data_IF_847422466734
#
_entry.id   IF_847422466734
#
_cell.length_a   1.000
_cell.length_b   1.000
_cell.length_c   1.000
_cell.angle_alpha   90.00
_cell.angle_beta   90.00
_cell.angle_gamma   90.00
#
_symmetry.space_group_name_H-M   'P 1'
#
loop_
_entity.id
_entity.type
_entity.pdbx_description
1 polymer ?
#
# COMPACT_ATOMS: atom_id res chain seq x y z
N UNK A 1 7.15 1.12 -9.89
CA UNK A 1 6.11 0.98 -10.44
C UNK A 1 5.97 2.22 -11.04
N UNK A 2 5.41 3.44 -10.46
CA UNK A 2 5.57 4.48 -9.98
C UNK A 2 6.07 5.91 -10.58
N UNK A 3 7.14 5.90 -10.49
CA UNK A 3 8.34 6.90 -11.16
C UNK A 3 8.26 7.11 -12.64
N UNK A 4 8.17 8.16 -13.05
CA UNK A 4 7.78 8.76 -14.71
C UNK A 4 9.08 7.85 -15.56
N UNK A 5 10.29 7.48 -15.14
CA UNK A 5 11.12 6.29 -16.06
C UNK A 5 10.57 5.67 -15.85
N UNK A 6 10.06 4.40 -14.86
CA UNK A 6 9.83 2.99 -14.42
C UNK A 6 8.23 3.33 -15.38
N UNK A 7 7.55 3.81 -15.15
CA UNK A 7 6.08 4.11 -16.75
C UNK A 7 6.69 4.21 -17.68
N UNK A 8 7.16 4.69 -18.21
CA UNK A 8 7.69 5.05 -19.32
C UNK A 8 8.30 3.64 -20.12
N UNK A 9 9.33 3.34 -19.04
CA UNK A 9 9.87 1.79 -19.63
C UNK A 9 8.76 0.44 -19.62
N UNK A 10 7.85 0.80 -18.55
CA UNK A 10 6.85 -0.67 -18.19
C UNK A 10 5.90 -0.39 -19.70
N UNK A 11 5.37 0.69 -19.82
CA UNK A 11 4.01 0.58 -20.87
C UNK A 11 4.93 0.81 -22.08
N UNK A 12 6.31 1.01 -22.36
CA UNK A 12 6.60 0.55 -23.42
C UNK A 12 6.75 -1.18 -23.88
N UNK A 13 7.16 -1.88 -23.12
CA UNK A 13 6.98 -3.07 -22.73
C UNK A 13 5.75 -3.96 -23.10
N UNK A 14 4.79 -3.19 -22.50
CA UNK A 14 3.37 -3.85 -22.76
C UNK A 14 2.91 -3.24 -23.84
N UNK A 15 2.89 -2.52 -24.26
CA UNK A 15 2.53 -1.63 -25.91
C UNK A 15 2.93 -2.23 -26.74
N UNK A 16 4.22 -3.22 -26.83
CA UNK A 16 4.96 -4.02 -27.30
C UNK A 16 4.54 -5.45 -27.54
N UNK A 17 4.32 -6.28 -26.32
CA UNK A 17 4.33 -7.71 -26.12
C UNK A 17 2.94 -7.45 -25.49
N UNK A 18 2.00 -6.51 -24.85
CA UNK A 18 1.26 -7.45 -24.09
C UNK A 18 0.42 -6.12 -23.85
N UNK A 19 -0.24 -5.33 -25.30
CA UNK A 19 -1.15 -4.29 -25.33
C UNK A 19 -2.66 -4.64 -25.00
N UNK A 20 -3.28 -5.85 -24.60
CA UNK A 20 -4.67 -5.86 -23.82
C UNK A 20 -4.80 -5.80 -22.49
N UNK A 21 -3.58 -5.44 -21.71
CA UNK A 21 -3.42 -5.22 -20.44
C UNK A 21 -3.04 -3.85 -20.13
N UNK A 22 -3.16 -2.93 -21.31
CA UNK A 22 -3.28 -1.84 -21.27
C UNK A 22 -3.79 -0.98 -22.15
N UNK A 23 -5.50 0.39 -21.07
CA UNK A 23 -5.93 0.49 -21.06
C UNK A 23 -5.31 1.95 -20.83
N UNK A 24 -6.49 3.02 -22.03
CA UNK A 24 -5.92 4.51 -22.22
C UNK A 24 -7.10 5.17 -21.01
N UNK A 25 -7.00 5.70 -20.16
CA UNK A 25 -7.98 6.45 -19.44
C UNK A 25 -7.77 7.91 -19.81
N UNK A 26 -8.88 8.49 -20.16
CA UNK A 26 -8.99 9.68 -20.43
C UNK A 26 -8.97 11.13 -18.79
N UNK A 27 -9.27 10.32 -18.54
CA UNK A 27 -9.59 11.29 -17.04
C UNK A 27 -8.12 11.42 -16.61
N UNK A 28 -7.36 10.54 -16.44
CA UNK A 28 -6.10 10.58 -15.53
C UNK A 28 -5.35 10.62 -16.78
N UNK A 29 -5.52 11.18 -18.64
CA UNK A 29 -4.42 11.39 -19.53
C UNK A 29 -3.45 10.56 -19.51
N UNK A 30 -3.37 8.90 -19.51
CA UNK A 30 -2.46 8.04 -19.27
C UNK A 30 -2.61 6.54 -19.30
N UNK A 31 -2.02 6.11 -19.93
CA UNK A 31 -1.94 4.30 -19.60
C UNK A 31 -2.21 3.88 -18.27
N UNK A 32 -2.81 3.09 -18.07
CA UNK A 32 -3.18 1.74 -17.12
C UNK A 32 -3.17 0.51 -17.14
N UNK A 33 -2.49 -0.15 -16.52
CA UNK A 33 -1.92 -1.27 -16.56
C UNK A 33 -3.53 -1.88 -16.02
N UNK A 34 -4.14 -3.21 -16.68
CA UNK A 34 -5.29 -3.96 -16.28
C UNK A 34 -5.34 -4.55 -16.74
N UNK A 35 -6.69 -5.67 -16.26
CA UNK A 35 -6.71 -6.73 -17.25
C UNK A 35 -8.04 -6.78 -17.39
N UNK A 36 -8.56 -7.11 -18.47
CA UNK A 36 -10.07 -7.28 -18.91
C UNK A 36 -10.61 -8.17 -17.86
N UNK A 37 -11.90 -8.88 -17.50
CA UNK A 37 -12.59 -9.79 -17.17
C UNK A 37 -12.18 -11.09 -17.29
N UNK A 38 -12.49 -10.73 -18.94
CA UNK A 38 -13.07 -12.16 -19.73
C UNK A 38 -11.41 -12.94 -20.07
N UNK A 39 -10.13 -12.30 -19.40
CA UNK A 39 -8.78 -12.80 -19.45
C UNK A 39 -8.64 -13.36 -17.96
N UNK A 40 -9.50 -13.53 -16.90
CA UNK A 40 -9.06 -13.59 -15.79
C UNK A 40 -9.36 -15.11 -15.40
N UNK A 41 -8.43 -15.83 -15.72
CA UNK A 41 -8.61 -17.40 -15.66
C UNK A 41 -8.77 -18.21 -13.85
N UNK A 42 -7.90 -17.21 -13.23
CA UNK A 42 -8.30 -17.43 -11.77
C UNK A 42 -7.78 -16.46 -10.64
N UNK A 43 -8.70 -16.34 -9.56
CA UNK A 43 -7.94 -15.18 -8.65
C UNK A 43 -7.36 -15.81 -7.30
N UNK A 44 -6.15 -15.36 -7.16
CA UNK A 44 -5.81 -15.96 -5.55
C UNK A 44 -5.69 -15.39 -4.39
N UNK A 45 -6.70 -15.46 -4.13
CA UNK A 45 -6.52 -15.22 -2.75
C UNK A 45 -6.00 -15.04 -1.47
N UNK A 46 -5.57 -14.27 -0.78
CA UNK A 46 -4.31 -14.25 0.66
C UNK A 46 -4.96 -15.32 1.70
N UNK A 47 -6.30 -15.23 2.02
CA UNK A 47 -6.71 -15.60 2.91
C UNK A 47 -7.02 -17.00 2.38
N UNK A 48 -7.75 -17.54 1.63
CA UNK A 48 -7.41 -18.91 1.06
C UNK A 48 -6.45 -19.74 0.84
N UNK A 49 -5.37 -19.14 0.29
CA UNK A 49 -4.00 -19.22 0.20
C UNK A 49 -3.28 -19.78 1.20
N UNK A 50 -3.39 -18.96 2.62
CA UNK A 50 -2.91 -19.37 4.09
C UNK A 50 -4.13 -20.80 4.68
N UNK A 51 -5.61 -20.83 4.04
CA UNK A 51 -6.15 -21.77 4.60
C UNK A 51 -5.41 -23.05 3.69
N UNK A 52 -5.03 -23.16 2.60
CA UNK A 52 -4.57 -24.24 1.69
C UNK A 52 -3.48 -24.29 2.31
N UNK A 53 -2.22 -23.68 2.53
CA UNK A 53 -1.11 -23.78 3.25
C UNK A 53 -1.95 -25.01 4.49
N UNK A 54 -2.36 -24.32 5.89
CA UNK A 54 -2.66 -24.80 6.58
C UNK A 54 -3.29 -25.91 6.84
N UNK A 55 -3.95 -26.89 5.67
CA UNK A 55 -4.62 -28.05 5.17
C UNK A 55 -3.60 -28.87 4.36
N UNK A 56 -2.12 -28.45 4.86
CA UNK A 56 -1.54 -28.86 3.26
C UNK A 56 -0.44 -30.07 3.94
N UNK A 57 -0.26 -31.50 3.68
CA UNK A 57 0.17 -32.75 4.07
C UNK A 57 1.59 -31.68 4.93
N UNK A 58 2.36 -31.30 3.90
CA UNK A 58 3.58 -31.42 3.85
C UNK A 58 4.19 -29.71 3.56
N UNK A 59 4.80 -29.02 4.27
CA UNK A 59 4.93 -27.68 3.85
C UNK A 59 6.11 -27.93 3.99
N UNK A 60 6.90 -27.24 3.08
CA UNK A 60 8.29 -26.73 2.81
C UNK A 60 9.01 -25.79 3.54
N UNK A 61 10.06 -25.36 4.17
CA UNK A 61 10.25 -25.07 4.85
C UNK A 61 10.43 -23.38 5.10
N UNK A 62 9.96 -22.65 3.94
CA UNK A 62 9.37 -20.95 3.80
C UNK A 62 8.31 -21.37 4.67
N UNK A 63 6.96 -21.95 3.89
CA UNK A 63 5.72 -22.39 4.38
C UNK A 63 5.48 -22.59 5.65
N UNK A 64 6.48 -23.29 6.39
CA UNK A 64 6.41 -23.48 7.05
C UNK A 64 6.83 -22.45 8.38
N UNK A 65 7.82 -21.60 7.87
CA UNK A 65 8.10 -20.85 8.37
C UNK A 65 7.07 -19.07 8.50
N UNK A 66 6.76 -18.58 7.53
CA UNK A 66 5.44 -18.24 7.04
C UNK A 66 3.60 -18.43 7.90
N UNK A 67 3.67 -19.89 7.97
CA UNK A 67 2.73 -20.43 8.90
C UNK A 67 2.19 -20.35 10.49
N UNK A 68 4.29 -20.13 10.86
CA UNK A 68 4.56 -20.56 12.15
C UNK A 68 4.19 -18.61 12.61
N UNK A 69 4.82 -18.28 12.09
CA UNK A 69 4.29 -16.48 12.25
C UNK A 69 3.27 -16.02 11.96
N UNK A 70 2.15 -16.69 11.63
CA UNK A 70 0.97 -16.19 11.64
C UNK A 70 -0.21 -16.76 12.55
N UNK A 71 0.77 -17.89 13.08
CA UNK A 71 -0.01 -18.30 13.92
C UNK A 71 0.20 -17.62 15.18
N UNK A 72 1.50 -17.49 15.59
CA UNK A 72 2.05 -16.67 16.35
C UNK A 72 1.48 -15.02 16.60
N UNK A 73 1.36 -14.19 15.29
CA UNK A 73 0.58 -12.89 15.71
C UNK A 73 -0.82 -13.47 15.82
N UNK A 74 -1.89 -14.31 15.35
CA UNK A 74 -2.65 -14.73 15.43
C UNK A 74 -2.91 -14.92 17.37
N UNK A 75 -2.33 -15.64 18.00
CA UNK A 75 -2.17 -16.18 19.39
C UNK A 75 -2.00 -14.87 20.32
N UNK A 76 -0.61 -13.87 19.77
CA UNK A 76 -0.71 -13.40 20.58
C UNK A 76 -1.33 -11.72 20.58
N UNK A 77 -1.95 -11.53 19.73
CA UNK A 77 -3.16 -10.37 18.78
C UNK A 77 -4.09 -10.77 19.21
N UNK A 78 -4.73 -11.95 19.45
CA UNK A 78 -6.20 -12.27 19.70
C UNK A 78 -6.98 -11.85 18.40
N UNK A 79 -6.43 -11.47 17.28
CA UNK A 79 -7.16 -11.63 15.75
C UNK A 79 -7.21 -13.10 15.15
N UNK A 80 -8.43 -13.38 14.83
CA UNK A 80 -8.73 -14.71 14.07
C UNK A 80 -8.06 -14.53 12.84
N UNK A 81 -7.27 -15.92 12.67
CA UNK A 81 -7.04 -16.17 11.49
C UNK A 81 -7.11 -16.43 10.15
N UNK A 82 -8.78 -15.85 10.38
CA UNK A 82 -9.56 -15.71 9.32
C UNK A 82 -9.59 -14.51 8.63
N UNK A 83 -8.79 -13.35 9.26
CA UNK A 83 -8.04 -12.29 9.39
C UNK A 83 -6.96 -11.95 8.58
N UNK A 84 -6.52 -13.34 8.48
CA UNK A 84 -4.58 -13.56 7.81
C UNK A 84 -4.91 -13.91 6.87
N UNK A 85 -3.72 -13.41 5.69
CA UNK A 85 -3.49 -14.20 4.25
C UNK A 85 -1.90 -14.38 4.21
N UNK A 86 -1.50 -15.06 2.84
CA UNK A 86 -0.42 -15.17 2.69
C UNK A 86 -0.48 -14.55 0.78
N UNK A 87 0.44 -13.36 0.77
CA UNK A 87 0.23 -13.70 -0.52
C UNK A 87 1.71 -13.91 -1.29
N UNK A 88 1.99 -13.12 -2.31
CA UNK A 88 3.50 -12.92 -3.21
C UNK A 88 3.59 -14.34 -3.80
N UNK A 89 5.28 -14.49 -3.72
CA UNK A 89 5.76 -15.97 -4.22
C UNK A 89 5.40 -17.46 -3.67
N UNK A 90 5.07 -17.00 -2.02
CA UNK A 90 4.54 -18.51 -1.69
C UNK A 90 2.95 -18.51 -2.03
N UNK A 91 1.97 -17.59 -2.14
CA UNK A 91 0.64 -18.05 -2.81
C UNK A 91 0.36 -18.40 -4.15
N UNK A 92 1.66 -18.15 -4.98
CA UNK A 92 1.95 -18.45 -6.62
C UNK A 92 2.62 -20.04 -6.46
N UNK A 93 3.41 -20.46 -5.35
CA UNK A 93 4.10 -21.49 -5.30
C UNK A 93 5.08 -21.16 -6.44
N UNK A 94 5.76 -20.15 -6.52
CA UNK A 94 7.14 -20.15 -7.20
C UNK A 94 7.77 -19.25 -6.26
N UNK A 95 8.44 -19.25 -4.85
CA UNK A 95 9.18 -18.98 -3.92
C UNK A 95 10.67 -19.86 -4.17
N UNK A 96 11.54 -19.19 -3.78
CA UNK A 96 12.62 -19.88 -3.45
C UNK A 96 13.17 -19.19 -2.14
N UNK A 97 14.60 -19.93 -2.07
CA UNK A 97 15.30 -19.63 -0.63
C UNK A 97 15.44 -18.26 0.04
N UNK A 98 15.22 -17.15 -1.04
CA UNK A 98 15.28 -15.90 -0.50
C UNK A 98 14.08 -15.13 -1.06
N UNK A 99 13.29 -15.80 -0.75
CA UNK A 99 11.39 -15.28 -0.86
C UNK A 99 11.85 -14.75 0.30
N UNK A 100 10.69 -13.27 0.53
CA UNK A 100 10.04 -12.91 1.60
C UNK A 100 9.14 -13.50 2.00
N UNK A 101 8.56 -13.59 3.32
CA UNK A 101 6.93 -13.99 3.45
C UNK A 101 6.23 -12.72 3.37
N UNK A 102 5.54 -12.53 2.35
CA UNK A 102 4.50 -11.43 2.51
C UNK A 102 3.13 -12.12 3.24
N UNK A 103 3.23 -11.77 4.54
CA UNK A 103 2.07 -11.44 5.02
C UNK A 103 0.55 -10.58 5.01
N UNK A 104 -0.50 -10.81 4.66
CA UNK A 104 -1.55 -10.00 4.55
C UNK A 104 -2.79 -10.21 6.40
N UNK A 105 -2.89 -8.95 6.66
CA UNK A 105 -4.09 -8.81 7.50
C UNK A 105 -5.69 -8.00 6.90
N UNK A 106 -6.49 -8.53 7.13
CA UNK A 106 -7.97 -8.03 6.69
C UNK A 106 -8.44 -7.18 7.41
N UNK A 107 -8.65 -6.13 7.13
CA UNK A 107 -9.56 -5.29 8.12
C UNK A 107 -8.66 -4.01 8.90
N UNK A 108 -8.64 -2.72 9.08
CA UNK A 108 -7.95 -1.55 9.20
C UNK A 108 -7.54 -1.54 10.45
N UNK A 109 -8.17 -2.17 11.95
CA UNK A 109 -8.75 -2.54 13.14
C UNK A 109 -7.59 -3.74 13.10
N UNK A 110 -7.63 -4.90 12.80
CA UNK A 110 -6.75 -6.19 12.90
C UNK A 110 -5.35 -5.64 12.71
N UNK A 111 -5.34 -4.92 11.41
CA UNK A 111 -3.64 -4.59 10.99
C UNK A 111 -2.94 -3.50 12.35
N UNK A 112 -3.62 -2.64 12.42
CA UNK A 112 -3.07 -1.81 13.79
C UNK A 112 -2.84 -2.68 15.10
N UNK A 113 -3.90 -3.96 15.11
CA UNK A 113 -3.70 -4.62 16.15
C UNK A 113 -2.18 -5.31 15.98
N UNK A 114 -2.43 -6.11 14.98
CA UNK A 114 -0.85 -6.59 15.02
C UNK A 114 -0.14 -6.35 14.53
N UNK A 115 0.39 -4.92 14.05
CA UNK A 115 0.90 -4.59 14.38
C UNK A 115 1.82 -3.53 15.58
N UNK A 116 0.74 -3.53 16.43
CA UNK A 116 1.10 -3.09 17.99
C UNK A 116 1.67 -4.21 18.68
N UNK A 117 1.43 -5.92 18.09
CA UNK A 117 1.41 -6.85 18.67
C UNK A 117 3.06 -7.62 17.60
N UNK A 118 3.43 -6.75 16.78
CA UNK A 118 4.46 -7.05 15.85
C UNK A 118 5.70 -5.87 16.98
N UNK A 119 5.36 -5.22 17.40
CA UNK A 119 6.50 -4.21 18.30
C UNK A 119 6.86 -4.99 20.27
N UNK A 120 5.66 -5.46 20.33
CA UNK A 120 6.23 -6.40 21.32
C UNK A 120 6.26 -7.47 21.27
N UNK A 121 6.57 -8.16 20.19
CA UNK A 121 7.35 -9.30 20.35
C UNK A 121 8.82 -9.01 19.57
N UNK A 122 8.69 -7.75 19.45
CA UNK A 122 10.31 -7.48 19.07
C UNK A 122 10.64 -7.20 20.33
N UNK A 123 10.31 -6.51 21.00
CA UNK A 123 10.81 -6.31 22.46
C UNK A 123 10.50 -7.84 23.22
N UNK A 124 10.21 -9.05 23.09
CA UNK A 124 10.32 -9.53 23.63
C UNK A 124 11.40 -10.68 22.78
N UNK A 125 11.99 -10.25 21.84
CA UNK A 125 13.27 -11.34 21.08
C UNK A 125 12.69 -12.39 20.20
N UNK A 126 11.34 -12.23 19.90
CA UNK A 126 10.51 -13.48 19.35
C UNK A 126 10.72 -13.18 17.70
N UNK A 127 10.98 -11.90 17.40
CA UNK A 127 11.31 -11.71 16.02
C UNK A 127 12.32 -10.22 15.93
N UNK A 128 12.39 -9.67 15.14
CA UNK A 128 13.15 -8.73 14.53
C UNK A 128 12.76 -7.76 13.64
N UNK A 129 12.22 -6.84 13.97
CA UNK A 129 11.64 -5.41 13.53
C UNK A 129 13.00 -4.98 12.73
N UNK A 130 12.49 -4.17 11.21
CA UNK A 130 13.59 -3.89 10.47
C UNK A 130 13.86 -1.95 11.09
N UNK A 131 14.68 -1.91 10.81
CA UNK A 131 15.25 -0.47 11.31
C UNK A 131 16.08 0.16 9.99
N UNK A 132 16.42 0.21 8.90
CA UNK A 132 17.22 0.07 7.93
C UNK A 132 16.84 1.29 7.17
N UNK A 133 15.64 1.99 7.40
CA UNK A 133 15.02 3.09 6.59
C UNK A 133 14.07 4.01 7.91
N UNK A 134 14.21 5.04 7.52
CA UNK A 134 12.87 5.86 8.00
C UNK A 134 11.94 5.48 7.92
N UNK A 135 10.88 5.03 6.88
CA UNK A 135 10.02 4.22 6.59
C UNK A 135 10.01 3.23 7.46
N UNK A 136 11.03 2.22 7.44
CA UNK A 136 10.85 0.91 8.74
C UNK A 136 10.81 1.34 9.64
N UNK A 137 11.62 2.05 10.01
CA UNK A 137 11.17 2.94 12.26
C UNK A 137 9.57 3.54 12.01
N UNK A 138 9.24 4.09 10.96
CA UNK A 138 7.63 4.43 11.31
C UNK A 138 6.75 3.65 10.95
N UNK A 139 6.85 2.84 10.01
CA UNK A 139 5.56 1.58 9.60
C UNK A 139 5.85 0.40 10.66
N UNK A 140 6.75 -0.24 11.25
CA UNK A 140 6.97 -1.05 11.75
C UNK A 140 6.51 -2.35 11.14
N UNK A 141 6.34 -2.98 10.09
CA UNK A 141 5.49 -3.64 9.15
C UNK A 141 6.61 -4.48 8.51
N UNK A 142 7.62 -4.40 8.28
CA UNK A 142 9.05 -5.07 7.97
C UNK A 142 9.51 -5.60 9.04
N UNK A 143 10.22 -6.96 9.12
CA UNK A 143 10.99 -7.26 10.06
C UNK A 143 11.57 -8.68 9.66
N UNK A 144 11.99 -9.50 10.47
CA UNK A 144 12.62 -10.61 10.33
C UNK A 144 12.45 -12.22 11.50
N UNK A 145 11.86 -13.48 10.99
CA UNK A 145 11.54 -14.02 12.21
C UNK A 145 12.11 -15.34 11.21
N UNK A 146 12.73 -16.46 12.40
CA UNK A 146 13.79 -17.03 11.81
C UNK A 146 14.83 -17.37 10.61
N UNK A 147 15.49 -15.85 10.80
CA UNK A 147 16.59 -15.52 9.83
C UNK A 147 15.36 -15.33 8.17
N UNK A 148 14.56 -15.50 8.37
CA UNK A 148 13.56 -14.88 7.00
C UNK A 148 12.42 -13.72 6.76
N UNK A 149 12.77 -12.44 6.37
CA UNK A 149 12.54 -12.01 6.27
C UNK A 149 11.22 -11.36 5.64
N UNK A 150 10.25 -10.87 6.18
CA UNK A 150 8.81 -10.70 6.38
C UNK A 150 8.36 -9.39 6.26
N UNK A 151 6.97 -8.89 5.41
CA UNK A 151 6.55 -7.90 5.18
C UNK A 151 4.72 -7.87 5.47
N UNK A 152 4.28 -7.38 6.45
CA UNK A 152 3.45 -7.39 6.87
C UNK A 152 2.14 -6.20 5.99
N UNK A 153 1.44 -6.56 5.21
CA UNK A 153 0.22 -5.88 4.50
C UNK A 153 -1.24 -5.47 4.91
N UNK A 154 -1.85 -4.76 4.71
CA UNK A 154 -3.26 -4.66 4.96
C UNK A 154 -4.11 -4.75 3.85
N UNK A 155 -4.90 -5.42 4.01
CA UNK A 155 -6.18 -5.49 2.91
C UNK A 155 -7.74 -5.06 3.36
N UNK A 156 -8.43 -4.47 3.02
CA UNK A 156 -9.35 -4.20 3.03
C UNK A 156 -10.96 -5.32 3.13
N UNK A 157 -11.07 -5.06 4.35
CA UNK A 157 -12.82 -5.77 4.23
C UNK A 157 -13.45 -5.20 3.26
N UNK A 158 -14.67 -6.05 2.52
CA UNK A 158 -15.43 -5.60 1.81
C UNK A 158 -16.17 -4.37 2.23
N UNK A 159 -16.36 -4.12 3.73
CA UNK A 159 -17.41 -3.19 3.97
C UNK A 159 -16.47 -1.94 4.24
N UNK A 160 -15.18 -2.26 3.96
CA UNK A 160 -14.05 -1.04 4.00
C UNK A 160 -13.94 -0.37 2.73
N UNK A 161 -14.58 -1.23 1.49
CA UNK A 161 -14.61 -0.44 0.07
C UNK A 161 -15.49 0.45 0.06
N UNK A 162 -14.58 1.65 -0.47
CA UNK A 162 -15.33 2.66 -0.85
C UNK A 162 -15.36 2.71 -1.98
N UNK A 163 -16.08 2.25 -2.99
CA UNK A 163 -15.87 2.84 -4.58
C UNK A 163 -16.70 3.46 -4.85
N UNK A 164 -16.71 4.61 -5.62
CA UNK A 164 -17.29 5.63 -6.28
C UNK A 164 -16.87 5.91 -7.67
N UNK A 165 -17.35 5.76 -8.53
CA UNK A 165 -17.39 6.48 -10.05
C UNK A 165 -16.85 7.73 -9.87
N UNK A 166 -15.68 8.29 -9.89
CA UNK A 166 -15.21 9.57 -9.63
C UNK A 166 -15.11 10.38 -11.11
N UNK A 167 -15.59 11.35 -11.38
CA UNK A 167 -14.98 12.58 -12.63
C UNK A 167 -13.48 13.04 -12.24
N UNK A 168 -12.81 12.73 -13.03
CA UNK A 168 -11.72 13.65 -12.62
C UNK A 168 -10.98 14.42 -13.43
N UNK A 169 -10.32 16.08 -12.91
CA UNK A 169 -9.72 16.78 -14.13
C UNK A 169 -8.47 16.77 -13.02
N UNK A 170 -7.16 16.84 -14.10
CA UNK A 170 -5.56 17.49 -13.71
C UNK A 170 -5.51 18.63 -13.56
N UNK A 171 -4.84 19.56 -12.72
CA UNK A 171 -4.87 20.65 -12.66
C UNK A 171 -3.48 21.54 -12.46
N UNK A 172 -2.85 20.36 -12.93
CA UNK A 172 -1.04 20.36 -12.67
C UNK A 172 -0.65 19.47 -11.28
N UNK A 173 0.80 20.29 -11.49
CA UNK A 173 1.80 19.48 -10.21
C UNK A 173 1.53 20.63 -9.24
N UNK A 174 1.64 20.41 -8.22
CA UNK A 174 2.42 21.35 -7.14
C UNK A 174 2.99 20.20 -6.15
N UNK A 175 3.49 21.62 -5.12
CA UNK A 175 4.39 21.37 -4.02
C UNK A 175 3.32 21.97 -2.73
N UNK A 176 3.26 21.13 -2.06
CA UNK A 176 2.31 21.73 -0.58
C UNK A 176 2.79 21.50 0.81
N UNK A 177 2.76 22.13 1.04
CA UNK A 177 2.85 21.70 3.19
C UNK A 177 1.02 21.61 4.05
N UNK A 178 0.99 20.85 4.05
CA UNK A 178 -0.03 20.29 4.52
C UNK A 178 0.12 19.81 6.15
N UNK A 179 -1.19 19.70 6.79
CA UNK A 179 -1.22 18.98 8.28
C UNK A 179 -2.05 17.44 8.02
N UNK A 180 -1.75 16.25 8.96
CA UNK A 180 -2.79 15.19 8.43
C UNK A 180 -3.55 15.39 9.76
N UNK A 181 -4.54 15.39 9.36
CA UNK A 181 -5.95 15.18 10.24
C UNK A 181 -6.69 13.94 10.29
N UNK A 182 -6.43 12.97 9.36
CA UNK A 182 -6.97 11.90 9.50
C UNK A 182 -6.10 10.64 8.62
N UNK A 183 -5.57 9.70 9.19
CA UNK A 183 -4.42 8.11 8.81
C UNK A 183 -5.30 7.06 9.02
N UNK A 184 -6.44 7.49 9.05
CA UNK A 184 -7.31 6.08 8.74
C UNK A 184 -7.05 4.61 7.59
N UNK A 185 -7.06 5.65 6.26
CA UNK A 185 -7.04 4.85 4.88
C UNK A 185 -5.32 4.67 4.79
N UNK A 186 -4.60 5.81 5.45
CA UNK A 186 -3.42 4.82 5.27
C UNK A 186 -2.31 4.01 4.94
N UNK A 187 -2.56 3.48 5.38
CA UNK A 187 -2.01 1.61 5.47
C UNK A 187 -2.52 0.64 4.28
N UNK A 188 -3.19 1.53 3.40
CA UNK A 188 -3.43 0.27 2.44
C UNK A 188 -3.20 0.92 1.17
N UNK A 189 -3.83 0.18 -0.06
CA UNK A 189 -3.37 0.94 -1.29
C UNK A 189 -4.71 1.19 -2.04
N UNK A 190 -4.98 2.08 -2.47
CA UNK A 190 -3.47 3.77 -2.52
C UNK A 190 -4.10 4.18 -0.69
N UNK A 191 -3.06 4.61 -0.51
CA UNK A 191 -2.80 5.35 1.17
C UNK A 191 -3.34 6.73 0.69
N UNK A 192 -4.13 6.38 2.15
CA UNK A 192 -5.37 7.91 1.72
C UNK A 192 -5.31 8.69 2.93
N UNK A 193 -4.58 10.18 3.19
CA UNK A 193 -4.96 10.69 4.43
C UNK A 193 -5.40 11.77 4.10
N UNK A 194 -6.48 12.09 5.10
CA UNK A 194 -7.29 13.66 5.25
C UNK A 194 -6.28 14.57 5.52
N UNK A 195 -6.24 15.71 5.33
CA UNK A 195 -5.33 16.67 5.39
C UNK A 195 -6.07 18.07 5.41
N UNK A 196 -5.14 19.23 6.09
CA UNK A 196 -6.02 20.82 6.31
C UNK A 196 -4.87 21.28 6.58
N UNK A 197 -4.76 22.72 6.66
CA UNK A 197 -4.10 23.77 6.58
C UNK A 197 -2.67 24.09 5.25
N UNK A 198 -3.64 23.59 4.26
CA UNK A 198 -2.78 22.99 2.71
C UNK A 198 -2.31 24.68 2.52
N UNK A 199 -0.94 24.54 2.63
CA UNK A 199 0.02 26.01 2.17
C UNK A 199 0.69 25.79 1.02
N UNK A 200 0.28 26.06 -0.29
CA UNK A 200 1.13 25.96 -1.84
C UNK A 200 2.34 26.84 -1.93
N UNK A 201 3.88 25.96 -1.70
CA UNK A 201 5.39 25.94 -1.99
C UNK A 201 5.60 26.67 -3.08
N UNK A 202 4.79 25.52 -4.43
CA UNK A 202 4.90 26.16 -5.60
C UNK A 202 3.70 25.47 -6.63
N UNK A 203 3.43 25.87 -7.88
CA UNK A 203 2.62 25.13 -8.40
C UNK A 203 1.26 25.86 -9.01
N UNK A 204 0.14 24.60 -8.94
CA UNK A 204 -1.51 25.21 -9.17
C UNK A 204 -1.71 25.65 -7.67
N UNK A 205 -2.28 26.99 -7.67
CA UNK A 205 -3.03 27.47 -7.10
C UNK A 205 -4.45 26.81 -6.23
N UNK A 206 -5.16 26.17 -6.61
CA UNK A 206 -5.65 25.03 -6.42
C UNK A 206 -4.99 23.93 -5.60
N UNK A 207 -4.35 24.01 -5.29
CA UNK A 207 -3.51 23.13 -4.36
C UNK A 207 -3.73 23.34 -2.82
N UNK A 208 -4.09 24.39 -2.55
CA UNK A 208 -4.68 25.47 -1.42
C UNK A 208 -5.81 24.69 -0.63
N UNK A 209 -6.80 24.07 -1.28
CA UNK A 209 -8.28 23.73 -0.94
C UNK A 209 -7.74 22.07 -1.30
N UNK A 210 -6.93 21.44 -1.30
CA UNK A 210 -6.35 19.89 -1.22
C UNK A 210 -6.86 19.76 0.21
N UNK A 211 -8.10 18.67 0.02
CA UNK A 211 -8.51 18.11 1.26
C UNK A 211 -8.15 16.92 1.82
N UNK A 212 -7.31 15.98 0.20
CA UNK A 212 -6.82 14.34 0.41
C UNK A 212 -5.09 14.58 0.36
N UNK A 213 -4.61 13.80 1.07
CA UNK A 213 -3.02 13.05 -0.09
C UNK A 213 -3.16 11.33 -0.49
N UNK A 214 -3.11 11.58 -1.91
CA UNK A 214 -3.53 10.24 -2.25
C UNK A 214 -1.94 9.48 -2.73
N UNK A 215 -1.47 8.46 -2.07
CA UNK A 215 -0.05 7.89 -2.94
C UNK A 215 -0.43 6.04 -3.12
N UNK A 216 0.18 6.31 -4.25
CA UNK A 216 0.01 4.88 -5.00
C UNK A 216 1.63 4.59 -4.58
N UNK A 217 1.86 5.01 -4.05
CA UNK A 217 3.50 4.49 -3.93
C UNK A 217 3.88 3.77 -2.83
N UNK A 218 4.30 2.55 -2.98
CA UNK A 218 3.68 1.43 -1.45
C UNK A 218 4.65 2.04 -0.30
N UNK A 219 5.64 2.77 -0.50
CA UNK A 219 6.56 3.78 0.61
C UNK A 219 5.72 4.35 1.62
N UNK A 220 4.55 5.29 1.24
CA UNK A 220 4.26 5.69 1.76
C UNK A 220 2.65 5.57 2.39
N UNK A 221 2.60 4.37 2.35
CA UNK A 221 1.53 3.23 3.53
C UNK A 221 2.19 3.87 4.91
N UNK A 222 1.18 3.96 5.53
CA UNK A 222 1.53 4.53 7.03
C UNK A 222 2.50 5.19 7.46
N UNK A 223 2.95 6.07 6.17
CA UNK A 223 4.17 6.62 6.72
C UNK A 223 3.97 8.23 7.46
N UNK A 224 2.85 8.33 7.70
CA UNK A 224 2.64 9.71 8.59
C UNK A 224 1.40 9.31 9.17
N UNK A 225 1.09 10.08 10.41
CA UNK A 225 0.21 9.81 11.51
C UNK A 225 -0.84 11.24 11.68
N UNK A 226 -1.91 11.24 12.47
CA UNK A 226 -2.85 12.03 12.90
C UNK A 226 -1.68 13.18 13.45
N UNK A 227 -1.58 14.47 12.62
CA UNK A 227 -0.97 15.40 13.08
C UNK A 227 0.58 15.81 13.04
N UNK A 228 1.07 14.77 11.97
CA UNK A 228 2.41 15.23 11.49
C UNK A 228 2.24 16.17 10.39
N UNK A 229 3.12 17.03 9.81
CA UNK A 229 3.36 17.50 9.07
C UNK A 229 3.84 17.23 7.69
N UNK A 230 3.12 17.00 6.62
CA UNK A 230 3.59 16.48 5.49
C UNK A 230 4.44 18.43 4.08
N UNK A 231 5.12 17.55 3.40
CA UNK A 231 5.76 18.57 2.55
C UNK A 231 5.24 17.02 1.51
N UNK A 232 4.70 17.83 0.21
CA UNK A 232 4.05 16.45 -1.04
C UNK A 232 4.09 17.46 -2.01
N UNK A 233 4.70 16.42 -3.01
CA UNK A 233 4.75 17.02 -4.07
C UNK A 233 3.90 15.86 -5.25
N UNK A 234 3.00 16.16 -5.93
CA UNK A 234 2.19 15.33 -6.67
C UNK A 234 1.44 16.34 -8.09
N UNK A 235 0.48 15.21 -8.26
CA UNK A 235 -0.65 16.05 -9.57
C UNK A 235 -1.68 16.28 -8.69
N UNK A 236 -2.58 17.33 -9.12
CA UNK A 236 -3.54 18.08 -8.73
C UNK A 236 -4.61 17.27 -9.31
N UNK A 237 -5.78 17.01 -8.55
CA UNK A 237 -6.72 16.44 -9.19
C UNK A 237 -8.16 16.94 -8.68
N UNK A 238 -9.11 17.43 -9.60
CA UNK A 238 -10.24 18.31 -9.34
C UNK A 238 -11.13 17.27 -9.66
N UNK A 239 -12.10 16.90 -8.19
CA UNK A 239 -13.06 15.40 -8.20
C UNK A 239 -14.43 16.19 -8.18
N UNK A 240 -15.29 15.20 -9.17
CA UNK A 240 -16.60 15.50 -9.19
C UNK A 240 -16.89 17.15 -9.42
N UNK A 241 -16.40 17.78 -10.32
CA UNK A 241 -16.27 19.00 -10.34
C UNK A 241 -16.79 20.28 -9.28
N UNK A 242 -15.43 19.81 -8.39
CA UNK A 242 -15.14 20.93 -7.23
C UNK A 242 -16.18 20.06 -5.87
N UNK A 243 -16.58 19.15 -5.79
CA UNK A 243 -16.69 17.75 -4.43
C UNK A 243 -15.60 18.45 -3.56
N UNK A 244 -14.06 17.92 -3.88
CA UNK A 244 -13.15 17.98 -3.46
C UNK A 244 -11.64 17.85 -4.15
N UNK A 245 -10.63 18.59 -3.79
CA UNK A 245 -9.31 18.18 -4.47
C UNK A 245 -8.88 17.26 -3.53
N UNK A 246 -7.72 16.74 -3.88
CA UNK A 246 -6.44 15.74 -3.53
C UNK A 246 -5.38 16.32 -4.72
N UNK A 247 -3.93 15.78 -3.75
CA UNK A 247 -2.65 15.74 -4.48
C UNK A 247 -2.05 14.74 -4.55
N UNK A 248 -2.31 14.08 -5.84
CA UNK A 248 -1.77 12.36 -6.15
C UNK A 248 -0.30 11.97 -5.76
N UNK A 249 0.65 11.17 -5.29
CA UNK A 249 1.66 10.58 -5.41
C UNK A 249 1.41 9.11 -6.24
N UNK A 250 2.81 9.38 -6.98
CA UNK A 250 2.82 8.29 -8.29
C UNK A 250 1.39 8.48 -8.85
N UNK A 251 1.44 9.30 -9.80
CA UNK A 251 0.48 9.64 -11.03
C UNK A 251 1.56 8.91 -11.94
N UNK A 252 2.58 9.41 -12.21
CA UNK A 252 3.57 8.85 -13.00
C UNK A 252 4.32 10.17 -14.00
N UNK A 253 3.86 11.22 -13.95
CA UNK A 253 3.96 12.28 -14.83
C UNK A 253 5.47 13.18 -14.02
N UNK A 254 5.57 13.37 -12.58
CA UNK A 254 6.96 14.05 -12.47
C UNK A 254 7.44 13.01 -11.16
N UNK A 255 8.80 13.49 -10.89
CA UNK A 255 9.40 13.04 -9.71
C UNK A 255 8.46 13.25 -8.53
N UNK A 256 7.32 12.78 -7.93
CA UNK A 256 6.79 13.24 -6.88
C UNK A 256 7.23 12.43 -5.70
N UNK A 257 6.59 12.86 -4.15
CA UNK A 257 6.98 12.75 -3.28
C UNK A 257 6.49 12.75 -2.10
N UNK A 258 6.48 11.91 -1.03
CA UNK A 258 5.47 12.32 0.16
C UNK A 258 7.26 12.55 1.68
N UNK A 259 7.45 13.52 2.15
CA UNK A 259 8.24 13.80 3.32
C UNK A 259 7.33 14.46 4.51
N UNK A 260 7.81 14.05 5.71
CA UNK A 260 8.20 14.56 7.01
C UNK A 260 8.39 15.89 7.22
N UNK A 261 7.58 16.90 7.48
CA UNK A 261 8.01 18.48 8.42
C UNK A 261 8.77 17.95 9.76
N UNK A 262 9.82 18.69 10.35
CA UNK A 262 9.59 18.46 11.52
C UNK A 262 8.66 19.73 11.29
N UNK A 263 8.11 19.75 13.35
CA UNK A 263 7.85 20.99 13.64
C UNK A 263 8.41 21.98 13.97
#
# INVERSE_FOLDING_TARGET
>A
MFSPSVYKVVSGVFKKYFPDYLFFDKNLNKYIFSISHDLIIDVIKPNEALKNLLNKKELDPLENKAVNLILLLSEYSGVSLNYFGIHGSISLGMHGDKSDMDVSVYGAKNYRIVLETLRDLDKRGKLTLSRESLADRIKGNVGWYQGTRFVLNAIRLDEEIKCKEENLELLGDAIIKCRVIDDYESIFRPAIYGVSDCRVISGSSFAANVSYVVSMIGIYRGFARKGDNLIVKGMIENVNEGEYYRIVVGSGFSEEFISISPI
#
